data_IF_647600747934
#
_entry.id   IF_647600747934
#
_cell.length_a   1.000
_cell.length_b   1.000
_cell.length_c   1.000
_cell.angle_alpha   90.00
_cell.angle_beta   90.00
_cell.angle_gamma   90.00
#
_symmetry.space_group_name_H-M   'P 1'
#
loop_
_entity.id
_entity.type
_entity.pdbx_description
1 polymer ?
#
# COMPACT_ATOMS: atom_id res chain seq x y z
N UNK A 1 30.38 2.92 17.29
CA UNK A 1 29.50 4.06 16.13
C UNK A 1 27.89 4.20 16.25
N UNK A 2 27.56 5.31 16.36
CA UNK A 2 26.02 5.65 16.72
C UNK A 2 25.16 4.73 15.72
N UNK A 3 23.71 4.41 16.39
CA UNK A 3 23.05 3.99 15.37
C UNK A 3 22.42 4.36 14.54
N UNK A 4 22.28 3.48 13.30
CA UNK A 4 21.40 3.79 12.25
C UNK A 4 20.37 4.25 12.32
N UNK A 5 19.05 4.89 11.54
CA UNK A 5 18.30 4.95 11.49
C UNK A 5 17.69 4.73 10.09
N UNK A 6 16.49 4.22 10.05
CA UNK A 6 15.93 4.02 9.01
C UNK A 6 14.65 4.24 8.66
N UNK A 7 13.94 4.27 7.51
CA UNK A 7 12.34 4.07 7.54
C UNK A 7 12.20 2.82 6.84
N UNK A 8 11.01 2.21 6.93
CA UNK A 8 10.27 1.42 6.43
C UNK A 8 9.05 1.86 6.33
N UNK A 9 8.11 1.42 5.04
CA UNK A 9 6.63 1.45 5.54
C UNK A 9 5.90 0.50 4.90
N UNK A 10 5.01 -0.13 5.59
CA UNK A 10 3.50 -0.80 4.63
C UNK A 10 2.28 -0.14 4.59
N UNK A 11 2.29 -0.33 3.04
CA UNK A 11 1.11 -0.17 2.03
C UNK A 11 0.34 -1.23 1.95
N UNK A 12 -0.90 -0.91 2.17
CA UNK A 12 -1.93 -1.86 2.15
C UNK A 12 -2.93 -1.36 1.20
N UNK A 13 -3.81 -1.82 -0.14
CA UNK A 13 -4.64 -1.87 -0.85
C UNK A 13 -5.44 -3.12 -0.62
N UNK A 14 -6.96 -3.28 -1.64
CA UNK A 14 -7.66 -3.99 -1.44
C UNK A 14 -7.16 -5.08 -3.10
N UNK A 15 -6.43 -4.68 -3.67
CA UNK A 15 -5.89 -5.03 -4.70
C UNK A 15 -4.60 -4.27 -5.17
N UNK A 16 -3.88 -4.93 -6.24
CA UNK A 16 -2.56 -4.15 -6.60
C UNK A 16 -3.11 -3.16 -7.95
N UNK A 17 -2.39 -2.26 -8.54
CA UNK A 17 -2.29 -1.56 -9.91
C UNK A 17 -2.41 -2.78 -10.56
N UNK A 18 -3.13 -2.60 -11.94
CA UNK A 18 -3.00 -3.39 -13.21
C UNK A 18 -1.63 -3.46 -14.03
N UNK A 19 -1.28 -2.97 -13.82
CA UNK A 19 0.10 -2.78 -14.34
C UNK A 19 1.42 -3.66 -13.26
N UNK A 20 0.59 -3.70 -12.09
CA UNK A 20 1.61 -4.24 -10.97
C UNK A 20 1.95 -5.80 -11.16
N UNK A 21 3.32 -5.80 -10.78
CA UNK A 21 3.66 -7.36 -10.56
C UNK A 21 3.33 -8.01 -9.70
N UNK A 22 2.83 -9.33 -10.05
CA UNK A 22 2.64 -10.35 -8.53
C UNK A 22 3.72 -11.39 -8.42
N UNK A 23 3.97 -11.83 -7.30
CA UNK A 23 4.47 -12.73 -7.17
C UNK A 23 4.27 -14.03 -6.49
N UNK A 24 4.46 -15.51 -6.72
CA UNK A 24 4.53 -16.31 -6.35
C UNK A 24 5.04 -16.26 -4.70
N UNK A 25 4.21 -16.72 -3.50
CA UNK A 25 5.12 -16.23 -2.14
C UNK A 25 6.12 -17.45 -2.19
N UNK A 26 5.54 -18.72 -2.96
CA UNK A 26 6.98 -19.58 -2.45
C UNK A 26 8.13 -19.81 -3.10
N UNK A 27 7.77 -19.12 -4.24
CA UNK A 27 9.36 -19.37 -4.84
C UNK A 27 9.79 -17.27 -4.88
N UNK A 28 8.81 -16.65 -4.78
CA UNK A 28 8.81 -15.13 -4.35
C UNK A 28 9.84 -14.68 -5.82
N UNK A 29 8.87 -15.36 -6.89
CA UNK A 29 9.41 -15.40 -8.54
C UNK A 29 8.18 -14.46 -9.22
N UNK A 30 7.86 -13.25 -10.03
CA UNK A 30 7.58 -12.64 -10.72
C UNK A 30 6.57 -13.47 -11.28
N UNK A 31 5.40 -13.52 -11.44
CA UNK A 31 4.45 -14.93 -12.03
C UNK A 31 3.34 -13.79 -13.43
N UNK A 32 2.61 -12.81 -12.94
CA UNK A 32 2.18 -12.33 -13.93
C UNK A 32 1.83 -10.74 -13.73
N UNK A 33 1.35 -9.95 -14.71
CA UNK A 33 0.49 -8.60 -13.47
C UNK A 33 -0.21 -8.99 -13.17
N UNK A 34 -0.79 -8.25 -12.22
CA UNK A 34 -2.58 -8.05 -11.76
C UNK A 34 -3.30 -8.29 -12.52
N UNK A 35 -3.27 -7.37 -13.60
CA UNK A 35 -4.58 -7.42 -14.85
C UNK A 35 -4.52 -8.91 -15.21
N UNK A 36 -3.74 -9.77 -15.65
CA UNK A 36 -3.52 -10.90 -16.32
C UNK A 36 -3.99 -12.00 -14.51
N UNK A 37 -3.30 -11.55 -13.60
CA UNK A 37 -3.54 -12.80 -12.32
C UNK A 37 -5.13 -12.44 -11.84
N UNK A 38 -5.82 -11.21 -11.92
CA UNK A 38 -6.88 -10.76 -11.69
C UNK A 38 -7.78 -11.44 -12.54
N UNK A 39 -7.60 -11.69 -13.97
CA UNK A 39 -8.60 -12.31 -15.03
C UNK A 39 -8.40 -13.75 -15.00
N UNK A 40 -7.39 -14.33 -14.51
CA UNK A 40 -7.28 -16.16 -14.22
C UNK A 40 -7.89 -16.56 -12.87
N UNK A 41 -7.82 -15.75 -11.81
CA UNK A 41 -8.23 -16.05 -10.68
C UNK A 41 -10.08 -15.55 -10.81
N UNK A 42 -10.70 -14.48 -11.39
CA UNK A 42 -11.80 -14.32 -11.35
C UNK A 42 -12.76 -15.22 -11.93
N UNK A 43 -12.06 -16.44 -12.48
CA UNK A 43 -12.70 -17.49 -13.34
C UNK A 43 -12.26 -19.00 -11.87
N UNK A 44 -11.75 -18.42 -10.75
CA UNK A 44 -11.33 -19.43 -9.91
C UNK A 44 -11.81 -19.62 -8.58
N UNK A 45 -12.56 -17.89 -7.83
CA UNK A 45 -12.38 -18.19 -6.67
C UNK A 45 -13.55 -16.85 -6.54
N UNK A 46 -15.05 -17.05 -6.15
CA UNK A 46 -15.96 -16.57 -5.45
C UNK A 46 -15.68 -15.64 -4.08
N UNK A 47 -14.46 -14.79 -4.28
CA UNK A 47 -14.33 -13.84 -3.00
C UNK A 47 -13.26 -13.79 -2.02
N UNK A 48 -12.25 -14.36 -2.17
CA UNK A 48 -11.47 -14.50 -1.21
C UNK A 48 -11.49 -12.82 -0.72
N UNK A 49 -11.66 -11.58 -0.27
CA UNK A 49 -11.21 -10.57 -0.29
C UNK A 49 -9.93 -10.61 0.71
N UNK A 50 -8.85 -9.65 0.19
CA UNK A 50 -7.88 -10.01 1.28
C UNK A 50 -7.12 -8.59 0.71
N UNK A 51 -6.03 -7.80 1.99
CA UNK A 51 -5.19 -7.17 1.79
C UNK A 51 -4.10 -7.44 0.80
N UNK A 52 -3.24 -6.57 -0.06
CA UNK A 52 -2.54 -6.65 -0.60
C UNK A 52 -1.44 -5.71 0.05
N UNK A 53 -0.28 -6.01 -0.25
CA UNK A 53 1.04 -4.59 0.07
C UNK A 53 2.25 -4.77 -1.03
N UNK A 54 3.11 -3.65 -1.62
CA UNK A 54 4.07 -4.33 -2.51
C UNK A 54 5.06 -4.20 -1.30
N UNK A 55 6.35 -5.15 -1.70
CA UNK A 55 7.59 -5.63 -1.47
C UNK A 55 8.59 -5.20 -2.28
N UNK A 56 9.54 -5.14 -2.08
CA UNK A 56 11.17 -4.85 -2.97
C UNK A 56 11.79 -5.91 -2.72
N UNK A 57 12.58 -6.38 -3.68
CA UNK A 57 13.51 -7.44 -3.63
C UNK A 57 14.63 -6.80 -3.31
N UNK A 58 15.42 -7.27 -2.71
CA UNK A 58 16.90 -6.42 -2.11
C UNK A 58 18.14 -7.23 -3.41
N UNK A 59 18.95 -6.06 -3.43
CA UNK A 59 19.97 -6.66 -4.43
C UNK A 59 21.21 -6.41 -3.73
N UNK A 60 21.32 -6.20 -2.56
CA UNK A 60 22.30 -5.95 -1.49
C UNK A 60 22.68 -6.35 -0.15
N UNK A 61 24.03 -7.30 0.35
CA UNK A 61 23.97 -7.89 1.71
C UNK A 61 23.44 -6.85 2.46
N UNK A 62 22.90 -7.19 3.73
CA UNK A 62 22.69 -8.69 4.21
C UNK A 62 21.09 -9.14 3.59
N UNK A 63 20.91 -10.27 3.42
CA UNK A 63 19.76 -10.75 3.05
C UNK A 63 19.15 -10.61 0.88
N UNK A 64 20.36 -10.45 0.54
CA UNK A 64 20.79 -10.05 -1.09
C UNK A 64 19.07 -11.18 -1.33
N UNK A 65 18.74 -10.96 -2.47
CA UNK A 65 17.31 -11.49 -3.03
C UNK A 65 16.02 -12.10 -2.33
N UNK A 66 15.72 -11.47 -0.72
CA UNK A 66 14.67 -11.27 -0.17
C UNK A 66 14.06 -10.55 -0.41
N UNK A 67 12.64 -10.37 -0.13
CA UNK A 67 11.89 -9.95 -0.14
C UNK A 67 11.91 -8.70 1.21
N UNK A 68 11.53 -7.46 0.98
CA UNK A 68 11.64 -6.05 2.32
C UNK A 68 10.16 -5.65 1.91
N UNK A 69 10.43 -4.67 3.08
CA UNK A 69 9.32 -3.34 2.92
C UNK A 69 9.66 -2.57 2.18
N UNK A 70 9.53 -1.68 1.07
CA UNK A 70 9.87 -0.43 0.73
C UNK A 70 10.30 0.79 1.94
N UNK A 71 11.37 1.39 1.87
CA UNK A 71 12.10 2.23 3.23
C UNK A 71 13.98 1.83 2.69
N UNK A 72 14.21 2.19 3.79
CA UNK A 72 15.91 2.37 3.30
C UNK A 72 16.76 3.64 4.34
N UNK A 73 17.94 4.10 4.67
CA UNK A 73 18.25 5.06 4.96
C UNK A 73 17.66 6.77 4.85
N UNK A 74 17.52 7.18 6.53
CA UNK A 74 17.26 8.84 6.00
C UNK A 74 18.33 9.89 5.37
N UNK A 75 18.17 10.34 4.52
CA UNK A 75 18.56 11.46 3.81
C UNK A 75 18.90 12.61 4.71
N UNK A 76 20.17 13.30 5.00
CA UNK A 76 20.41 14.69 5.88
C UNK A 76 18.99 15.30 5.75
N UNK A 77 19.12 15.62 4.61
CA UNK A 77 18.61 17.11 4.12
C UNK A 77 16.54 16.82 3.76
N UNK A 78 16.21 15.31 4.39
CA UNK A 78 15.12 14.77 4.36
C UNK A 78 14.24 14.48 5.64
N UNK A 79 12.84 15.17 5.82
CA UNK A 79 12.08 14.55 7.19
C UNK A 79 11.93 13.03 6.92
N UNK A 80 11.29 12.55 8.49
CA UNK A 80 11.33 11.05 7.87
C UNK A 80 9.61 10.64 7.19
N UNK A 81 8.73 11.81 7.18
CA UNK A 81 7.23 11.48 6.55
C UNK A 81 7.55 11.44 4.65
N UNK A 82 8.53 12.59 4.41
CA UNK A 82 8.97 12.68 3.00
C UNK A 82 9.87 11.30 2.68
N UNK A 83 10.90 10.83 3.35
CA UNK A 83 11.47 9.84 3.77
C UNK A 83 10.45 8.31 3.02
N UNK A 84 9.75 8.53 3.91
CA UNK A 84 8.69 6.97 3.86
C UNK A 84 7.88 7.31 2.62
N UNK A 85 7.29 8.52 2.25
CA UNK A 85 6.32 8.83 1.30
C UNK A 85 6.71 8.23 0.40
N UNK A 86 8.33 9.14 -0.41
CA UNK A 86 9.56 8.79 -1.54
C UNK A 86 9.80 7.42 -1.70
N UNK A 87 10.18 6.58 -0.84
CA UNK A 87 10.53 5.39 -0.62
C UNK A 87 9.18 4.45 -1.45
N UNK A 88 8.10 4.77 -0.62
CA UNK A 88 6.70 3.93 -1.03
C UNK A 88 6.13 4.27 -2.96
N UNK A 89 6.44 6.07 -3.43
CA UNK A 89 6.55 6.19 -4.49
C UNK A 89 7.33 5.58 -5.30
N UNK A 90 8.31 5.26 -5.31
CA UNK A 90 9.57 4.37 -5.84
C UNK A 90 9.50 3.66 -6.14
N UNK A 91 8.54 2.67 -5.04
CA UNK A 91 8.20 1.39 -5.10
C UNK A 91 6.97 1.29 -5.91
N UNK A 92 6.34 2.03 -5.95
CA UNK A 92 4.31 2.07 -6.26
C UNK A 92 4.55 2.27 -7.48
N UNK A 93 5.18 3.67 -7.57
CA UNK A 93 4.87 5.01 -8.64
C UNK A 93 3.61 5.79 -8.63
N UNK A 94 3.20 5.61 -7.46
CA UNK A 94 1.55 5.96 -6.71
C UNK A 94 2.71 6.37 -5.73
N UNK A 95 1.41 7.88 -4.83
CA UNK A 95 1.08 8.07 -3.76
C UNK A 95 0.13 7.94 -3.42
N UNK A 96 0.46 7.09 -1.82
CA UNK A 96 -1.15 6.86 -0.75
C UNK A 96 -1.81 7.80 -0.34
N UNK A 97 -2.65 7.52 -0.55
CA UNK A 97 -3.91 8.28 -0.42
C UNK A 97 -4.26 8.93 1.27
N UNK A 98 -3.62 7.66 1.99
CA UNK A 98 -2.71 7.83 3.65
C UNK A 98 -2.01 7.75 3.60
N UNK A 99 -0.46 8.33 4.99
CA UNK A 99 0.60 7.67 5.23
C UNK A 99 0.18 8.34 6.80
N UNK A 100 0.92 7.42 7.69
CA UNK A 100 0.84 7.79 9.27
C UNK A 100 2.12 7.33 9.70
N UNK A 101 2.81 7.73 10.57
CA UNK A 101 3.91 6.98 11.66
C UNK A 101 3.25 5.72 12.31
N UNK A 102 3.81 4.53 12.23
CA UNK A 102 3.24 3.58 12.70
C UNK A 102 4.08 3.01 14.18
N UNK A 103 5.12 2.71 14.33
CA UNK A 103 5.83 2.87 15.21
C UNK A 103 7.67 2.97 15.16
N UNK A 104 7.94 2.80 16.36
CA UNK A 104 10.30 2.55 16.29
C UNK A 104 10.17 1.07 16.54
N UNK A 105 11.04 1.26 15.75
CA UNK A 105 11.50 -0.96 15.61
C UNK A 105 12.70 -0.28 16.30
N UNK A 106 13.69 -0.40 17.70
CA UNK A 106 14.73 -0.84 17.85
C UNK A 106 15.01 -1.84 18.94
N UNK A 107 14.92 -2.75 19.07
CA UNK A 107 15.01 -4.13 19.94
C UNK A 107 16.73 -4.22 19.15
N UNK A 108 17.64 -5.04 20.51
CA UNK A 108 18.82 -4.94 20.78
C UNK A 108 19.09 -6.20 19.57
N UNK A 109 18.57 -7.48 19.55
CA UNK A 109 18.45 -8.33 18.84
C UNK A 109 17.94 -8.34 17.00
N UNK A 110 17.49 -6.68 16.89
CA UNK A 110 17.55 -6.17 15.52
C UNK A 110 18.53 -6.05 14.58
N UNK A 111 19.78 -5.92 15.61
CA UNK A 111 21.08 -5.10 14.76
C UNK A 111 21.60 -7.51 14.25
N UNK A 112 21.54 -7.70 13.14
CA UNK A 112 22.50 -8.48 12.83
C UNK A 112 24.10 -8.18 12.31
N UNK A 113 24.26 -7.06 12.85
CA UNK A 113 25.65 -6.17 12.45
C UNK A 113 26.54 -5.69 13.73
N UNK A 114 27.77 -5.22 13.57
CA UNK A 114 27.91 -4.61 14.84
C UNK A 114 27.34 -3.43 15.00
N UNK A 115 27.12 -2.51 13.57
CA UNK A 115 25.93 -1.14 14.45
C UNK A 115 24.34 -1.50 14.40
N UNK A 116 24.06 -0.85 15.75
CA UNK A 116 22.95 -0.65 16.39
C UNK A 116 21.99 -0.24 14.99
N UNK A 117 20.83 -0.62 14.77
CA UNK A 117 19.70 -0.34 14.20
C UNK A 117 17.96 0.23 14.47
N UNK A 118 17.49 1.47 14.30
CA UNK A 118 16.37 1.66 14.73
C UNK A 118 15.86 2.35 13.35
N UNK A 119 14.20 1.26 13.34
CA UNK A 119 13.74 1.45 11.86
C UNK A 119 12.28 2.22 12.46
N UNK A 120 12.26 3.42 11.76
CA UNK A 120 10.58 4.10 11.97
C UNK A 120 9.57 3.78 10.71
N UNK A 121 8.78 2.64 11.61
CA UNK A 121 7.79 2.05 10.59
C UNK A 121 6.96 3.23 10.27
N UNK A 122 6.38 3.30 9.16
CA UNK A 122 5.23 4.06 8.59
C UNK A 122 4.33 3.47 7.70
N UNK A 123 2.48 3.67 8.14
CA UNK A 123 2.01 2.72 6.77
C UNK A 123 1.02 3.61 6.50
N UNK A 124 0.45 3.08 5.41
CA UNK A 124 -0.05 3.69 4.56
C UNK A 124 -1.39 3.29 4.01
N UNK A 125 -1.99 4.05 3.21
CA UNK A 125 -3.42 3.02 2.23
C UNK A 125 -3.34 3.69 1.35
N UNK A 126 -3.42 2.77 0.09
CA UNK A 126 -4.01 3.10 -1.42
C UNK A 126 -5.53 2.98 -1.29
N UNK A 127 -6.43 3.96 -1.66
CA UNK A 127 -7.40 3.75 -2.30
C UNK A 127 -7.84 3.29 -3.70
N UNK A 128 -8.49 3.11 -4.19
CA UNK A 128 -8.72 3.02 -5.90
C UNK A 128 -8.56 4.49 -6.28
N UNK A 129 -9.02 5.61 -6.16
CA UNK A 129 -8.54 6.18 -6.69
C UNK A 129 -6.90 6.68 -7.28
N UNK A 130 -6.02 5.96 -6.12
CA UNK A 130 -5.06 6.61 -6.04
C UNK A 130 -4.21 5.14 -6.94
N UNK A 131 -5.23 4.31 -6.87
CA UNK A 131 -4.28 2.33 -7.86
C UNK A 131 -4.52 3.02 -9.17
N UNK A 132 -6.10 3.59 -9.67
CA UNK A 132 -6.28 3.71 -11.13
C UNK A 132 -5.45 5.20 -11.70
N UNK A 133 -4.99 5.92 -11.08
CA UNK A 133 -3.83 7.03 -11.62
C UNK A 133 -2.91 6.39 -12.56
N UNK A 134 -2.46 7.10 -13.54
CA UNK A 134 -1.44 6.47 -14.41
C UNK A 134 -0.11 6.69 -13.55
N UNK A 135 0.78 5.78 -13.79
CA UNK A 135 1.90 5.62 -12.87
C UNK A 135 2.40 6.98 -13.97
N UNK A 136 3.40 7.60 -12.91
CA UNK A 136 4.30 8.58 -13.24
C UNK A 136 4.98 8.49 -14.27
N UNK A 137 5.51 7.56 -14.38
CA UNK A 137 6.52 7.10 -15.53
C UNK A 137 5.60 7.35 -16.85
N UNK A 138 4.62 7.06 -16.83
CA UNK A 138 4.05 7.67 -18.36
C UNK A 138 3.79 8.86 -18.76
N UNK A 139 3.61 9.46 -18.05
CA UNK A 139 3.37 11.36 -17.77
C UNK A 139 4.65 11.27 -18.28
N UNK A 140 6.12 11.10 -17.71
CA UNK A 140 7.23 11.43 -18.25
C UNK A 140 7.53 10.39 -19.65
N UNK A 141 7.22 10.03 -20.14
CA UNK A 141 7.16 9.41 -21.41
C UNK A 141 6.92 10.21 -22.61
N UNK A 142 5.24 11.12 -22.54
CA UNK A 142 5.04 11.99 -23.27
C UNK A 142 5.28 13.38 -23.26
N UNK A 143 5.92 13.75 -22.12
CA UNK A 143 6.60 14.79 -21.68
C UNK A 143 8.39 14.29 -22.66
N UNK A 144 8.85 13.73 -22.17
CA UNK A 144 10.03 13.48 -23.05
C UNK A 144 10.61 12.94 -24.58
N UNK A 145 9.08 12.84 -25.13
CA UNK A 145 9.76 12.82 -27.09
C UNK A 145 9.89 13.98 -27.56
N UNK A 146 10.06 15.72 -26.17
CA UNK A 146 9.77 16.89 -27.12
C UNK A 146 11.40 17.24 -26.61
N UNK A 147 12.51 16.55 -25.88
CA UNK A 147 13.87 17.49 -25.28
C UNK A 147 14.49 16.44 -25.80
N UNK A 148 14.86 16.52 -26.59
CA UNK A 148 16.34 15.57 -27.19
C UNK A 148 17.24 16.83 -27.25
N UNK A 149 18.23 17.28 -26.21
CA UNK A 149 19.10 18.19 -26.29
C UNK A 149 19.65 18.72 -24.83
N UNK A 150 20.55 18.17 -24.20
CA UNK A 150 21.52 18.41 -23.16
C UNK A 150 22.42 17.71 -22.95
N UNK A 151 23.40 17.61 -22.59
CA UNK A 151 24.67 16.84 -22.35
C UNK A 151 24.99 16.48 -20.82
N UNK A 152 25.88 15.08 -20.84
CA UNK A 152 26.19 15.05 -19.52
C UNK A 152 27.22 15.45 -18.99
N UNK A 153 27.35 15.51 -17.53
CA UNK A 153 28.17 15.57 -16.58
C UNK A 153 27.70 15.63 -14.65
N UNK A 154 28.26 14.54 -14.47
CA UNK A 154 28.70 14.21 -13.06
C UNK A 154 27.75 14.63 -11.95
N UNK A 155 26.78 14.04 -11.17
CA UNK A 155 26.71 13.02 -9.68
C UNK A 155 25.99 11.53 -10.00
N UNK A 156 27.09 11.01 -10.27
CA UNK A 156 26.59 9.30 -9.99
C UNK A 156 26.94 8.74 -8.92
N UNK A 157 26.78 8.87 -8.33
CA UNK A 157 26.81 7.48 -6.87
C UNK A 157 26.13 6.75 -5.90
N UNK A 158 24.90 7.34 -5.64
CA UNK A 158 23.75 7.11 -5.19
C UNK A 158 22.20 6.79 -5.75
N UNK A 159 22.04 7.33 -6.76
CA UNK A 159 20.64 6.98 -7.36
C UNK A 159 20.96 6.07 -8.02
N UNK A 160 20.81 4.65 -7.36
CA UNK A 160 20.02 3.65 -8.02
C UNK A 160 18.65 3.98 -8.66
N UNK A 161 18.75 4.37 -9.35
CA UNK A 161 17.42 5.01 -10.10
C UNK A 161 16.57 3.74 -9.88
N UNK A 162 15.75 3.04 -9.81
CA UNK A 162 14.49 2.22 -9.67
C UNK A 162 13.65 3.18 -11.22
N UNK A 163 13.98 2.53 -12.06
CA UNK A 163 13.39 2.81 -13.76
C UNK A 163 12.00 1.73 -13.72
N UNK A 164 11.18 2.50 -13.71
CA UNK A 164 10.04 2.19 -13.93
C UNK A 164 9.36 1.72 -15.58
N UNK A 165 9.63 0.41 -15.60
CA UNK A 165 9.04 -0.55 -15.76
C UNK A 165 9.26 -1.62 -14.89
N UNK A 166 7.26 -2.39 -15.13
CA UNK A 166 7.27 -3.30 -13.95
C UNK A 166 8.54 -3.99 -13.59
N UNK A 167 9.51 -2.80 -12.34
CA UNK A 167 10.67 -3.60 -11.71
C UNK A 167 10.32 -5.24 -11.15
N UNK A 168 11.40 -6.07 -11.62
CA UNK A 168 10.91 -7.87 -11.11
C UNK A 168 11.54 -7.41 -10.02
N UNK A 169 12.42 -6.37 -9.37
CA UNK A 169 12.45 -6.29 -7.79
C UNK A 169 11.23 -5.80 -7.22
N UNK A 170 10.34 -5.20 -7.78
CA UNK A 170 8.84 -4.86 -7.11
C UNK A 170 7.55 -5.71 -7.26
N UNK A 171 6.94 -6.45 -6.19
CA UNK A 171 6.18 -7.24 -6.64
C UNK A 171 4.55 -6.98 -5.42
N UNK A 172 3.65 -7.30 -5.58
CA UNK A 172 2.33 -7.06 -4.57
C UNK A 172 2.34 -8.68 -4.24
N UNK A 173 2.23 -8.69 -3.01
CA UNK A 173 1.55 -9.66 -2.00
C UNK A 173 0.27 -9.69 -1.94
N UNK A 174 -0.23 -10.95 -1.35
CA UNK A 174 -1.18 -11.10 -0.21
C UNK A 174 -0.77 -11.08 1.19
N UNK A 175 -1.71 -10.48 1.98
CA UNK A 175 -0.77 -10.56 3.04
C UNK A 175 -1.16 -12.36 3.81
N UNK A 176 -2.07 -12.95 3.56
CA UNK A 176 -2.00 -13.67 3.93
C UNK A 176 -0.84 -15.02 3.06
N UNK A 177 -0.90 -14.88 2.44
CA UNK A 177 0.77 -15.62 1.52
C UNK A 177 2.19 -14.82 1.55
N UNK A 178 2.64 -14.24 2.31
CA UNK A 178 3.91 -13.46 2.20
C UNK A 178 5.21 -14.61 2.10
N UNK A 179 6.39 -13.99 1.29
CA UNK A 179 7.69 -14.79 1.28
C UNK A 179 8.23 -14.28 2.70
N UNK A 180 9.02 -15.53 2.63
CA UNK A 180 10.16 -14.99 3.41
C UNK A 180 11.14 -13.38 3.29
N UNK A 181 10.36 -13.08 4.04
CA UNK A 181 11.13 -11.43 4.86
C UNK A 181 12.64 -11.04 5.12
N UNK A 182 13.05 -10.38 4.79
CA UNK A 182 14.78 -9.77 5.02
C UNK A 182 14.37 -9.05 6.76
N UNK A 183 15.60 -8.87 7.43
CA UNK A 183 15.03 -8.40 8.70
C UNK A 183 13.93 -9.00 9.45
N UNK A 184 13.12 -8.14 10.44
CA UNK A 184 12.52 -8.07 11.02
C UNK A 184 11.06 -7.61 10.49
N UNK A 185 10.87 -7.68 8.85
CA UNK A 185 10.04 -6.95 8.41
C UNK A 185 8.58 -8.02 8.72
N UNK A 186 8.79 -8.72 8.68
CA UNK A 186 7.06 -9.51 9.19
C UNK A 186 6.82 -9.11 10.51
N UNK A 187 7.19 -8.98 11.47
CA UNK A 187 7.05 -8.50 12.41
C UNK A 187 6.42 -6.92 12.25
N UNK A 188 6.68 -6.36 11.64
CA UNK A 188 6.34 -4.68 11.53
C UNK A 188 4.95 -5.20 10.30
N UNK A 189 4.86 -5.93 9.51
CA UNK A 189 3.53 -6.33 8.64
C UNK A 189 2.74 -6.63 9.69
N UNK A 190 3.02 -7.63 10.71
CA UNK A 190 1.85 -8.26 11.65
C UNK A 190 1.74 -7.11 12.31
N UNK A 191 2.27 -6.25 13.34
CA UNK A 191 1.80 -4.77 13.68
C UNK A 191 1.15 -3.81 13.23
N UNK A 192 1.18 -3.53 11.63
CA UNK A 192 0.89 -2.82 10.94
C UNK A 192 -1.14 -3.35 10.85
N UNK A 193 -0.81 -4.79 10.80
CA UNK A 193 -1.91 -5.27 10.01
C UNK A 193 -2.94 -5.20 11.49
N UNK A 194 -2.57 -5.50 12.48
CA UNK A 194 -3.26 -5.51 14.28
C UNK A 194 -3.60 -4.09 14.13
N UNK A 195 -2.46 -2.60 13.56
CA UNK A 195 -3.28 -1.47 14.03
C UNK A 195 -4.24 -0.63 13.13
N UNK A 196 -4.57 -1.82 11.61
CA UNK A 196 -5.28 -1.05 11.01
C UNK A 196 -6.89 -2.25 11.25
N UNK A 197 -6.67 -3.38 12.08
CA UNK A 197 -7.75 -3.38 12.32
C UNK A 197 -8.39 -3.05 13.59
N UNK A 198 -7.46 -2.75 14.54
CA UNK A 198 -7.96 -1.90 15.36
C UNK A 198 -8.68 -0.39 15.58
N UNK A 199 -7.74 0.15 14.25
CA UNK A 199 -8.80 1.30 13.80
C UNK A 199 -9.65 1.21 13.06
N UNK A 200 -10.14 0.37 12.47
CA UNK A 200 -11.26 -0.51 11.53
C UNK A 200 -12.48 -0.73 12.80
N UNK A 201 -12.33 -0.82 13.85
CA UNK A 201 -13.11 -1.39 14.80
C UNK A 201 -14.00 0.23 15.58
N UNK A 202 -12.89 0.67 15.74
CA UNK A 202 -13.39 2.22 16.22
C UNK A 202 -13.35 3.56 15.56
N UNK A 203 -12.92 3.83 13.89
CA UNK A 203 -13.07 4.50 13.38
C UNK A 203 -12.99 4.57 11.75
N UNK A 204 -13.27 5.51 10.96
CA UNK A 204 -13.83 5.69 9.75
C UNK A 204 -12.45 5.45 8.86
N UNK A 205 -11.51 4.41 9.29
CA UNK A 205 -10.03 4.15 8.40
C UNK A 205 -10.24 3.66 7.38
N UNK A 206 -11.48 2.31 7.37
CA UNK A 206 -11.47 1.44 6.07
C UNK A 206 -12.20 2.44 5.12
N UNK A 207 -12.52 4.08 5.19
CA UNK A 207 -13.50 4.45 3.94
C UNK A 207 -12.14 5.03 2.63
N UNK A 208 -11.08 5.48 3.53
CA UNK A 208 -10.20 5.00 2.66
C UNK A 208 -8.93 4.58 1.79
N UNK A 209 -10.33 3.36 1.68
CA UNK A 209 -9.98 2.12 0.34
C UNK A 209 -10.69 3.29 -0.50
N UNK A 210 -11.98 3.61 -0.17
CA UNK A 210 -12.84 3.55 -1.08
C UNK A 210 -12.44 5.00 -2.14
N UNK A 211 -13.57 5.51 -3.14
CA UNK A 211 -13.86 6.57 -3.15
C UNK A 211 -14.58 7.46 -2.70
N UNK A 212 -14.76 8.79 -2.64
CA UNK A 212 -15.86 9.64 -2.24
C UNK A 212 -17.24 9.28 -2.18
N UNK A 213 -17.81 8.53 -3.31
CA UNK A 213 -18.91 7.96 -3.16
C UNK A 213 -18.96 6.48 -2.96
N UNK A 214 -19.63 5.55 -2.75
CA UNK A 214 -18.97 4.36 -2.23
C UNK A 214 -20.64 3.35 -2.02
N UNK A 215 -21.02 2.36 -2.40
CA UNK A 215 -22.06 1.14 -1.84
C UNK A 215 -21.31 0.65 -0.64
N UNK A 216 -22.90 0.22 0.59
CA UNK A 216 -22.60 -0.25 1.68
C UNK A 216 -21.75 -1.51 1.31
N UNK A 217 -21.84 -2.53 0.38
CA UNK A 217 -21.22 -3.34 -0.08
C UNK A 217 -20.11 -3.52 -0.20
N UNK A 218 -19.72 -2.45 -0.83
CA UNK A 218 -17.79 -1.83 -1.35
C UNK A 218 -17.69 -1.77 0.07
N UNK A 219 -18.21 -1.03 1.21
CA UNK A 219 -17.82 -0.83 2.44
C UNK A 219 -17.57 -1.78 3.10
N UNK A 220 -18.67 -2.87 2.68
CA UNK A 220 -18.74 -4.59 3.89
C UNK A 220 -17.46 -5.25 3.46
N UNK A 221 -17.06 -5.37 2.01
CA UNK A 221 -15.77 -5.65 1.30
C UNK A 221 -14.94 -5.35 2.25
N UNK A 222 -14.49 -4.08 2.06
CA UNK A 222 -13.11 -3.78 2.97
C UNK A 222 -13.32 -3.87 4.29
N UNK A 223 -13.87 -3.66 4.81
CA UNK A 223 -14.23 -4.92 6.29
C UNK A 223 -13.79 -6.10 6.48
N UNK A 224 -14.45 -6.63 5.64
CA UNK A 224 -13.66 -8.37 5.14
C UNK A 224 -12.98 -8.20 4.93
N UNK A 225 -11.74 -7.87 4.16
CA UNK A 225 -10.49 -7.59 4.00
C UNK A 225 -9.86 -6.99 5.10
N UNK A 226 -9.98 -6.35 5.54
CA UNK A 226 -9.04 -6.33 6.59
C UNK A 226 -8.89 -6.89 8.67
N UNK A 227 -10.63 -7.77 8.19
CA UNK A 227 -10.93 -8.36 9.67
C UNK A 227 -10.50 -10.14 9.21
N UNK A 228 -10.50 -10.17 7.70
CA UNK A 228 -10.25 -11.64 7.55
C UNK A 228 -11.47 -12.44 7.09
N UNK A 229 -12.35 -12.02 7.69
CA UNK A 229 -14.09 -12.96 8.01
C UNK A 229 -14.90 -12.05 7.14
N UNK A 230 -15.79 -13.31 7.17
CA UNK A 230 -16.98 -12.87 6.03
C UNK A 230 -18.07 -12.33 7.44
N UNK A 231 -18.61 -10.95 6.90
CA UNK A 231 -19.79 -10.21 7.30
C UNK A 231 -21.06 -10.34 6.71
N UNK A 232 -22.00 -10.56 7.49
CA UNK A 232 -23.33 -10.94 7.53
C UNK A 232 -23.71 -9.10 6.62
N UNK A 233 -24.05 -9.65 5.38
CA UNK A 233 -24.76 -7.73 4.82
C UNK A 233 -25.97 -7.09 5.37
N UNK A 234 -26.83 -7.72 6.30
CA UNK A 234 -27.79 -7.31 6.63
C UNK A 234 -27.67 -7.06 7.94
N UNK A 235 -26.62 -7.37 9.02
CA UNK A 235 -26.75 -6.82 10.21
C UNK A 235 -25.74 -5.54 9.69
N UNK A 236 -24.28 -6.25 8.42
CA UNK A 236 -23.61 -4.52 8.46
C UNK A 236 -24.29 -3.53 8.03
N UNK A 237 -25.26 -3.60 7.41
CA UNK A 237 -26.15 -2.59 6.73
C UNK A 237 -26.71 -1.59 7.83
N UNK A 238 -27.15 -2.50 9.13
CA UNK A 238 -27.82 -1.90 10.19
C UNK A 238 -27.32 -0.97 11.15
N UNK A 239 -25.60 -2.26 11.21
CA UNK A 239 -24.93 -1.23 12.48
C UNK A 239 -24.16 -0.17 11.58
N UNK A 240 -23.73 0.30 10.31
CA UNK A 240 -23.45 0.76 9.70
C UNK A 240 -24.30 2.50 9.55
N UNK A 241 -25.75 2.24 8.99
CA UNK A 241 -26.33 3.19 9.09
C UNK A 241 -27.00 3.53 10.63
N UNK A 242 -27.08 2.58 11.59
CA UNK A 242 -27.15 3.22 12.95
C UNK A 242 -25.85 3.66 13.50
N UNK A 243 -25.02 4.17 12.90
CA UNK A 243 -23.45 4.84 13.97
C UNK A 243 -23.45 6.31 13.29
N UNK A 244 -24.73 6.48 12.46
CA UNK A 244 -25.59 7.73 11.45
C UNK A 244 -23.61 8.63 11.40
N UNK A 245 -23.23 7.93 10.74
CA UNK A 245 -21.59 8.42 9.91
C UNK A 245 -21.57 8.66 8.43
N UNK A 246 -22.76 8.09 8.04
CA UNK A 246 -23.85 7.75 6.79
C UNK A 246 -24.13 8.90 6.17
N UNK A 247 -24.49 9.77 5.10
CA UNK A 247 -25.09 10.38 4.39
C UNK A 247 -25.39 9.63 3.44
N UNK A 248 -26.66 9.20 2.77
CA UNK A 248 -26.94 8.74 1.44
C UNK A 248 -27.32 10.47 0.64
N UNK A 249 -26.12 9.87 -0.41
CA UNK A 249 -26.43 10.60 -1.73
C UNK A 249 -27.22 10.98 -2.07
N UNK A 250 -28.51 9.90 -2.58
CA UNK A 250 -29.66 10.17 -3.22
C UNK A 250 -29.69 9.77 -5.13
N UNK A 251 -27.76 9.15 -4.69
CA UNK A 251 -27.45 8.79 -6.50
C UNK A 251 -27.25 7.30 -6.10
N UNK A 252 -27.41 6.69 -7.13
CA UNK A 252 -27.40 4.99 -7.19
C UNK A 252 -26.14 4.90 -8.23
N UNK A 253 -25.75 3.55 -8.05
CA UNK A 253 -24.45 2.75 -8.62
C UNK A 253 -24.93 2.65 -10.44
N UNK A 254 -24.17 3.23 -11.44
CA UNK A 254 -24.64 3.13 -12.69
C UNK A 254 -23.71 1.98 -13.49
N UNK A 255 -24.40 1.69 -14.23
CA UNK A 255 -23.69 0.39 -15.18
C UNK A 255 -24.38 -0.95 -14.52
N UNK A 256 -24.64 -1.06 -13.49
CA UNK A 256 -24.63 -2.71 -12.75
C UNK A 256 -26.21 -3.34 -13.51
N UNK A 257 -25.91 -5.02 -14.22
CA UNK A 257 -26.74 -5.59 -14.70
C UNK A 257 -27.70 -6.04 -13.51
N UNK A 258 -27.42 -5.65 -12.53
CA UNK A 258 -28.32 -5.97 -10.92
C UNK A 258 -29.24 -4.77 -10.78
N UNK A 259 -30.00 -5.01 -9.84
CA UNK A 259 -30.68 -3.53 -9.13
C UNK A 259 -29.81 -2.73 -8.46
N UNK A 260 -29.58 -1.09 -9.01
CA UNK A 260 -28.66 -0.60 -8.32
C UNK A 260 -28.49 -0.05 -7.01
N UNK A 261 -27.20 -0.60 -6.38
CA UNK A 261 -27.02 -0.08 -5.23
C UNK A 261 -26.93 1.79 -4.91
N UNK A 262 -27.64 1.77 -3.94
CA UNK A 262 -27.36 3.17 -3.00
C UNK A 262 -26.30 3.88 -2.75
N UNK A 263 -25.52 5.23 -3.32
CA UNK A 263 -24.30 5.63 -3.18
C UNK A 263 -24.34 6.08 -2.00
N UNK A 264 -23.26 5.86 -0.74
CA UNK A 264 -23.00 6.72 0.52
C UNK A 264 -21.69 7.42 0.36
N UNK A 265 -22.06 8.54 1.14
CA UNK A 265 -20.53 8.94 1.58
C UNK A 265 -20.12 9.07 3.24
N UNK A 266 -19.20 9.44 3.17
CA UNK A 266 -18.93 9.66 5.08
C UNK A 266 -19.09 11.35 5.52
N UNK A 267 -20.12 11.45 6.35
CA UNK A 267 -19.66 12.67 6.67
C UNK A 267 -18.79 13.48 6.91
N UNK A 268 -18.21 14.57 6.47
CA UNK A 268 -16.74 15.24 6.91
C UNK A 268 -16.85 15.31 8.02
N UNK A 269 -15.50 14.82 8.83
CA UNK A 269 -15.07 15.13 9.95
C UNK A 269 -13.84 16.59 9.37
N UNK A 270 -13.97 17.09 10.30
CA UNK A 270 -12.92 18.34 10.09
C UNK A 270 -11.51 17.61 10.28
N UNK A 271 -10.69 17.67 9.20
CA UNK A 271 -9.41 17.28 8.90
C UNK A 271 -8.85 17.55 10.84
N UNK A 272 -8.42 17.01 10.98
CA UNK A 272 -7.43 16.78 12.47
C UNK A 272 -6.29 16.56 11.75
N UNK A 273 -5.94 17.81 10.55
CA UNK A 273 -4.40 18.00 10.59
C UNK A 273 -3.45 18.24 11.66
N UNK A 274 -2.72 17.64 12.31
CA UNK A 274 -2.10 18.34 13.04
C UNK A 274 -1.43 19.36 12.43
N UNK A 275 -1.40 20.35 12.79
CA UNK A 275 -0.67 21.70 12.27
C UNK A 275 0.18 21.46 13.57
N UNK A 276 1.57 20.82 13.75
CA UNK A 276 2.76 21.97 13.99
C UNK A 276 4.03 21.52 13.52
#
# INVERSE_FOLDING_TARGET
>A
MPPAVAVSSVAFALHPPVDANVADPGSGEVISTWGEYAGREAARVEHATTLWLPLVRRTRPPFDGRWALPGGPIPWDEDLDHTAARTLHEAVLRSPGYLEQLFSFGTTTRSASAQRLVTIAYWGLYGELHLTAPSTTQASRDVASDVASATPDAVTEFSGALVASADANVAWFSIDQLPELAFDHAEIIEYAVWRLRQRTEYSMIAHRFLGEEFTLAQLRRVHEAILGEQIDPANFRRDMLAQGQLVDTGRVEEGTPHRPARLYRFTAQPDQSLSS
#
